data_IF_841787844680
#
_entry.id   IF_841787844680
#
_cell.length_a   1.000
_cell.length_b   1.000
_cell.length_c   1.000
_cell.angle_alpha   90.00
_cell.angle_beta   90.00
_cell.angle_gamma   90.00
#
_symmetry.space_group_name_H-M   'P 1'
#
loop_
_entity.id
_entity.type
_entity.pdbx_description
1 polymer ?
#
# COMPACT_ATOMS: atom_id res chain seq x y z
N UNK A 1 12.79 -9.02 11.49
CA UNK A 1 13.04 -8.35 13.10
C UNK A 1 11.45 -7.42 13.73
N UNK A 2 10.61 -7.25 12.70
CA UNK A 2 9.09 -6.82 13.05
C UNK A 2 8.09 -8.30 12.92
N UNK A 3 8.52 -9.50 12.64
CA UNK A 3 7.43 -10.74 13.10
C UNK A 3 7.38 -11.30 14.21
N UNK A 4 8.44 -11.49 15.05
CA UNK A 4 8.61 -11.67 16.42
C UNK A 4 7.60 -10.60 17.22
N UNK A 5 7.96 -9.41 17.09
CA UNK A 5 6.84 -8.36 18.01
C UNK A 5 5.78 -8.80 17.56
N UNK A 6 5.28 -8.91 16.11
CA UNK A 6 3.82 -9.07 15.76
C UNK A 6 3.03 -10.16 16.64
N UNK A 7 3.89 -11.22 16.33
CA UNK A 7 3.46 -12.72 17.44
C UNK A 7 3.39 -12.19 18.80
N UNK A 8 4.53 -11.65 19.39
CA UNK A 8 4.02 -11.32 20.73
C UNK A 8 2.92 -10.70 21.35
N UNK A 9 2.87 -9.77 20.33
CA UNK A 9 1.70 -8.76 20.43
C UNK A 9 0.23 -9.86 20.32
N UNK A 10 0.14 -10.79 19.59
CA UNK A 10 -0.89 -11.83 18.94
C UNK A 10 -1.39 -10.78 17.66
N UNK A 11 -0.90 -10.00 16.83
CA UNK A 11 -1.00 -9.67 15.71
C UNK A 11 -1.05 -10.63 14.55
N UNK A 12 -2.35 -10.16 13.62
CA UNK A 12 -2.07 -11.21 12.26
C UNK A 12 -1.25 -9.94 11.74
N UNK A 13 0.03 -10.31 10.67
CA UNK A 13 0.78 -9.76 10.44
C UNK A 13 1.14 -10.42 8.97
N UNK A 14 0.84 -9.68 7.90
CA UNK A 14 0.94 -10.09 6.46
C UNK A 14 1.62 -9.92 5.54
N UNK A 15 2.05 -9.98 4.96
CA UNK A 15 3.22 -9.23 3.85
C UNK A 15 3.16 -10.02 2.11
N UNK A 16 3.14 -9.01 1.47
CA UNK A 16 2.83 -9.74 -0.03
C UNK A 16 3.60 -8.73 -1.27
N UNK A 17 4.30 -9.53 -2.01
CA UNK A 17 4.66 -8.60 -2.81
C UNK A 17 4.35 -9.45 -4.35
N UNK A 18 4.22 -8.32 -5.67
CA UNK A 18 3.56 -8.36 -6.32
C UNK A 18 4.36 -9.02 -6.94
N UNK A 19 3.63 -10.18 -8.01
CA UNK A 19 4.77 -11.08 -9.06
C UNK A 19 5.43 -10.04 -10.29
N UNK A 20 5.32 -8.74 -10.75
CA UNK A 20 5.85 -8.03 -11.38
C UNK A 20 6.74 -7.40 -10.79
N UNK A 21 6.91 -7.05 -9.60
CA UNK A 21 8.06 -6.96 -8.71
C UNK A 21 9.55 -7.21 -9.18
N UNK A 22 10.32 -6.43 -9.56
CA UNK A 22 11.73 -7.04 -9.69
C UNK A 22 12.35 -8.04 -8.72
N UNK A 23 12.75 -9.22 -9.11
CA UNK A 23 13.77 -10.05 -7.54
C UNK A 23 14.50 -9.31 -7.15
N UNK A 24 15.78 -8.47 -7.96
CA UNK A 24 16.86 -7.74 -7.53
C UNK A 24 16.38 -6.44 -7.96
N UNK A 25 16.95 -5.26 -7.70
CA UNK A 25 16.85 -3.70 -7.55
C UNK A 25 18.13 -3.01 -7.20
N UNK A 26 18.93 -2.13 -7.88
CA UNK A 26 20.06 -1.28 -7.42
C UNK A 26 19.49 -0.45 -6.58
N UNK A 27 19.37 0.18 -5.29
CA UNK A 27 19.00 1.36 -4.24
C UNK A 27 19.95 1.10 -3.40
N UNK A 28 19.85 2.33 -2.39
CA UNK A 28 20.33 1.80 -1.37
C UNK A 28 19.16 1.31 -0.07
N UNK A 29 19.73 0.17 -0.35
CA UNK A 29 19.22 -0.75 1.24
C UNK A 29 19.13 -0.18 2.39
N UNK A 30 20.23 0.27 2.89
CA UNK A 30 19.76 1.19 3.90
C UNK A 30 18.85 1.91 4.43
N UNK A 31 18.63 2.60 3.35
CA UNK A 31 17.33 3.59 3.40
C UNK A 31 16.41 3.03 3.05
N UNK A 32 16.47 1.82 2.71
CA UNK A 32 14.73 0.89 1.76
C UNK A 32 14.35 0.58 3.38
N UNK A 33 15.58 -0.31 3.41
CA UNK A 33 15.32 -0.48 5.03
C UNK A 33 14.90 -0.13 6.26
N UNK A 34 15.53 1.61 6.35
CA UNK A 34 14.80 2.32 7.33
C UNK A 34 13.86 2.84 7.19
N UNK A 35 13.74 3.09 5.99
CA UNK A 35 11.94 3.38 5.25
C UNK A 35 10.91 2.47 6.51
N UNK A 36 10.74 1.11 5.64
CA UNK A 36 10.34 -0.03 6.07
C UNK A 36 10.24 -0.31 7.60
N UNK A 37 11.46 0.10 8.35
CA UNK A 37 11.47 -0.50 9.23
C UNK A 37 10.45 0.67 10.09
N UNK A 38 10.75 2.00 9.66
CA UNK A 38 9.97 3.05 10.07
C UNK A 38 8.40 2.92 10.30
N UNK A 39 7.62 2.67 9.19
CA UNK A 39 6.56 2.37 9.30
C UNK A 39 5.78 1.14 9.77
N UNK A 40 6.74 -0.07 9.79
CA UNK A 40 6.57 -1.46 10.30
C UNK A 40 6.39 -0.78 11.69
N UNK A 41 7.12 -0.75 12.34
CA UNK A 41 6.92 -0.14 13.86
C UNK A 41 6.29 0.42 14.61
N UNK A 42 6.07 1.89 13.97
CA UNK A 42 4.53 2.16 13.76
C UNK A 42 3.31 1.30 13.49
N UNK A 43 3.01 1.03 12.74
CA UNK A 43 2.10 0.07 12.50
C UNK A 43 1.88 -1.20 13.69
N UNK A 44 2.70 -1.26 14.14
CA UNK A 44 2.81 -2.33 15.16
C UNK A 44 3.03 -2.01 16.59
N UNK A 45 2.94 -0.58 16.84
CA UNK A 45 3.33 -0.06 17.69
C UNK A 45 1.99 0.76 18.32
N UNK A 46 0.69 1.01 17.25
CA UNK A 46 -0.35 1.65 17.64
C UNK A 46 -1.37 0.65 16.74
N UNK A 47 -0.73 -0.44 17.30
CA UNK A 47 -2.01 -1.58 17.05
C UNK A 47 -2.22 -2.21 17.33
N UNK A 48 -3.25 -2.53 18.98
CA UNK A 48 -3.26 -3.51 19.66
C UNK A 48 -3.89 -4.72 19.67
N UNK A 49 -4.63 -5.15 18.93
CA UNK A 49 -5.49 -6.41 18.15
C UNK A 49 -5.68 -5.96 17.04
N UNK A 50 -6.03 -7.44 16.45
CA UNK A 50 -6.14 -7.08 14.26
C UNK A 50 -4.73 -7.27 13.78
N UNK A 51 -4.53 -6.47 12.96
CA UNK A 51 -3.32 -6.90 11.39
C UNK A 51 -2.55 -5.68 11.31
N UNK A 52 -1.68 -6.13 10.96
CA UNK A 52 -0.76 -5.28 10.06
C UNK A 52 -0.28 -5.75 8.70
N UNK A 53 -0.33 -5.10 7.70
CA UNK A 53 -0.31 -5.53 6.15
C UNK A 53 0.97 -4.82 5.55
N UNK A 54 1.85 -5.55 5.24
CA UNK A 54 3.00 -5.04 4.47
C UNK A 54 2.59 -5.25 2.70
N UNK A 55 2.51 -4.39 2.08
CA UNK A 55 2.28 -4.84 0.16
C UNK A 55 3.26 -3.98 -0.47
N UNK A 56 3.82 -4.87 -1.53
CA UNK A 56 4.89 -4.14 -2.45
C UNK A 56 4.52 -4.24 -3.82
N UNK A 57 4.56 -3.09 -4.16
CA UNK A 57 3.98 -3.06 -5.91
C UNK A 57 5.08 -2.53 -6.45
N UNK A 58 5.21 -3.03 -7.67
CA UNK A 58 5.52 -1.55 -9.07
C UNK A 58 4.60 -0.90 -9.39
N UNK A 59 4.88 0.16 -9.42
CA UNK A 59 3.60 1.16 -9.75
C UNK A 59 4.19 1.85 -11.22
N UNK A 60 5.37 1.75 -11.46
CA UNK A 60 5.62 2.82 -12.34
C UNK A 60 7.05 2.29 -12.98
N UNK A 61 7.40 2.06 -14.39
CA UNK A 61 8.69 1.82 -14.74
C UNK A 61 8.99 2.54 -15.95
N UNK A 62 10.25 3.36 -16.44
CA UNK A 62 10.77 3.50 -17.61
C UNK A 62 12.32 3.34 -18.06
N UNK A 63 12.47 2.86 -18.53
CA UNK A 63 13.85 1.90 -19.20
C UNK A 63 14.16 1.04 -17.69
N UNK A 64 15.08 1.68 -17.04
CA UNK A 64 15.55 0.63 -16.49
C UNK A 64 15.41 0.93 -14.56
N UNK A 65 14.50 2.77 -14.62
CA UNK A 65 14.19 2.87 -13.25
C UNK A 65 12.91 2.10 -13.46
N UNK A 66 12.28 1.68 -11.72
CA UNK A 66 11.25 1.17 -11.55
C UNK A 66 11.14 2.11 -10.47
N UNK A 67 9.79 2.45 -10.00
CA UNK A 67 8.95 2.80 -9.33
C UNK A 67 8.36 1.64 -8.09
N UNK A 68 8.92 1.79 -6.97
CA UNK A 68 8.02 0.60 -6.29
C UNK A 68 7.53 1.11 -4.82
N UNK A 69 5.85 0.90 -4.21
CA UNK A 69 5.38 1.42 -3.61
C UNK A 69 4.83 0.34 -2.45
N UNK A 70 5.09 0.78 -1.50
CA UNK A 70 5.48 0.05 -0.23
C UNK A 70 4.08 0.62 0.59
N UNK A 71 3.03 -0.11 0.90
CA UNK A 71 1.50 -0.13 1.54
C UNK A 71 2.03 -0.70 2.84
N UNK A 72 2.02 -0.17 3.93
CA UNK A 72 1.80 -0.31 5.28
C UNK A 72 0.60 0.14 5.96
N UNK A 73 -0.39 -1.38 6.38
CA UNK A 73 -1.80 -0.78 7.02
C UNK A 73 -1.82 -1.30 7.59
N UNK A 74 -2.50 -0.80 9.10
CA UNK A 74 -2.69 -1.46 10.49
C UNK A 74 -4.28 -1.08 10.77
N UNK A 75 -4.35 -1.90 11.71
CA UNK A 75 -6.21 -1.96 12.53
C UNK A 75 -6.31 -1.00 13.37
N UNK A 76 -5.21 -0.36 13.71
CA UNK A 76 -4.66 0.35 14.88
C UNK A 76 -6.06 1.77 15.42
N UNK A 77 -5.21 2.28 16.41
CA UNK A 77 -6.25 3.94 16.92
C UNK A 77 -6.43 4.74 15.63
N UNK A 78 -6.06 4.29 14.62
CA UNK A 78 -5.95 5.55 13.44
C UNK A 78 -5.62 6.84 13.93
N UNK A 79 -5.58 7.92 13.12
CA UNK A 79 -5.21 8.98 13.29
C UNK A 79 -6.31 10.27 12.67
N UNK A 80 -6.40 11.27 13.19
CA UNK A 80 -7.52 12.24 12.87
C UNK A 80 -7.27 13.25 12.03
N UNK A 81 -7.59 14.21 11.90
CA UNK A 81 -7.59 15.24 10.44
C UNK A 81 -5.93 16.26 10.92
N UNK A 82 -6.10 16.17 12.34
CA UNK A 82 -5.31 17.68 12.57
C UNK A 82 -3.92 16.67 13.03
N UNK A 83 -4.30 15.15 13.55
CA UNK A 83 -2.71 14.67 13.71
C UNK A 83 -2.22 14.24 12.14
N UNK A 84 -2.81 14.07 11.28
CA UNK A 84 -2.82 13.69 10.05
C UNK A 84 -1.80 15.04 9.40
N UNK A 85 -2.24 16.23 9.53
CA UNK A 85 -1.40 16.87 8.86
C UNK A 85 -0.02 17.55 9.61
N UNK A 86 0.07 17.20 10.44
CA UNK A 86 1.68 17.17 11.59
C UNK A 86 2.31 15.81 11.45
N UNK A 87 1.72 14.92 10.87
CA UNK A 87 2.38 13.29 11.27
C UNK A 87 4.14 13.79 10.21
N UNK A 88 4.25 14.41 9.06
CA UNK A 88 4.93 14.82 8.27
C UNK A 88 6.34 15.79 8.67
N UNK A 89 6.19 16.56 10.09
CA UNK A 89 6.31 17.83 10.40
C UNK A 89 7.55 17.36 11.72
N UNK A 90 8.74 17.90 11.54
CA UNK A 90 10.06 17.53 12.39
C UNK A 90 9.51 17.66 13.91
N UNK A 91 9.68 17.14 14.78
CA UNK A 91 9.11 17.21 16.15
C UNK A 91 7.89 17.08 16.49
N UNK A 92 7.36 16.58 15.36
CA UNK A 92 5.57 16.90 15.55
C UNK A 92 5.34 15.59 16.00
N UNK A 93 3.98 16.05 17.25
CA UNK A 93 3.46 14.27 18.04
C UNK A 93 2.00 14.56 17.64
N UNK A 94 1.06 13.72 17.37
CA UNK A 94 -0.52 14.12 16.83
C UNK A 94 -1.12 14.22 18.60
N UNK A 95 -0.61 13.95 19.64
CA UNK A 95 -1.08 14.11 20.68
C UNK A 95 -0.13 14.05 21.63
N UNK A 96 0.02 14.54 23.11
CA UNK A 96 0.89 14.71 24.13
C UNK A 96 0.69 13.58 24.88
N UNK A 97 -0.87 13.07 24.99
CA UNK A 97 -1.59 12.02 25.54
C UNK A 97 -1.22 10.41 24.72
N UNK A 98 -0.77 10.16 23.64
CA UNK A 98 -0.62 8.96 22.83
C UNK A 98 1.16 9.23 23.46
N UNK A 99 2.01 10.23 23.36
CA UNK A 99 3.55 10.16 23.43
C UNK A 99 3.58 9.86 24.57
N UNK A 100 3.10 10.22 25.84
CA UNK A 100 3.20 9.34 27.30
C UNK A 100 2.45 7.79 27.58
N UNK A 101 2.08 7.44 26.18
CA UNK A 101 1.50 5.73 26.14
C UNK A 101 2.64 5.17 25.41
N UNK A 102 2.69 5.42 24.07
CA UNK A 102 3.83 4.87 23.61
C UNK A 102 4.89 5.46 23.18
N UNK A 103 5.78 6.61 23.39
CA UNK A 103 6.58 6.67 23.24
C UNK A 103 7.24 7.44 22.24
N UNK A 104 8.14 7.87 21.76
CA UNK A 104 8.77 8.34 20.29
C UNK A 104 9.53 9.52 19.93
N UNK A 105 10.23 9.68 18.82
CA UNK A 105 10.98 10.81 19.35
C UNK A 105 10.20 11.69 17.86
N UNK A 106 9.14 11.47 17.40
CA UNK A 106 8.33 12.44 16.56
C UNK A 106 9.08 12.43 14.87
N UNK A 107 10.29 11.75 14.99
CA UNK A 107 11.24 11.93 13.59
C UNK A 107 11.09 11.08 13.07
N UNK A 108 10.83 9.79 13.19
CA UNK A 108 10.53 8.57 12.14
C UNK A 108 9.94 8.98 11.00
N UNK A 109 8.79 9.08 11.00
CA UNK A 109 7.62 9.46 9.68
C UNK A 109 8.37 10.76 8.96
N UNK A 110 9.09 11.77 9.78
CA UNK A 110 9.36 12.85 8.73
C UNK A 110 10.51 12.43 8.24
N UNK A 111 11.74 11.54 8.91
CA UNK A 111 12.66 11.19 8.21
C UNK A 111 12.41 10.30 6.83
N UNK A 112 11.50 9.12 7.29
CA UNK A 112 10.78 8.39 5.99
C UNK A 112 10.56 9.62 5.07
N UNK A 113 9.78 10.72 4.92
CA UNK A 113 9.61 11.38 3.93
C UNK A 113 10.59 12.00 3.39
N UNK A 114 11.99 12.41 4.05
CA UNK A 114 13.37 12.74 3.53
C UNK A 114 13.73 11.72 2.44
N UNK A 115 13.68 10.31 3.10
CA UNK A 115 14.24 9.59 2.46
C UNK A 115 13.41 9.10 1.22
N UNK A 116 12.53 9.29 1.16
CA UNK A 116 11.47 8.74 -0.22
C UNK A 116 11.66 10.20 -0.88
N UNK A 117 11.98 11.08 -0.17
CA UNK A 117 11.95 12.26 -1.21
C UNK A 117 13.24 12.28 -2.01
N UNK A 118 14.44 11.77 -1.46
CA UNK A 118 15.70 12.00 -1.62
C UNK A 118 15.57 10.19 -3.07
N UNK A 119 14.78 9.33 -2.81
CA UNK A 119 15.08 8.67 -3.42
C UNK A 119 13.94 8.89 -4.51
N UNK A 120 13.34 9.89 -5.21
CA UNK A 120 12.68 10.62 -5.96
C UNK A 120 11.22 10.06 -6.02
N UNK A 121 10.40 9.75 -4.61
CA UNK A 121 9.43 9.31 -4.42
C UNK A 121 8.89 10.27 -3.38
N UNK A 122 7.82 9.70 -2.57
CA UNK A 122 6.74 10.64 -2.24
C UNK A 122 6.24 9.38 -0.56
N UNK A 123 5.39 10.29 0.62
CA UNK A 123 4.95 9.29 1.19
C UNK A 123 3.46 9.87 1.54
N UNK A 124 2.82 9.17 1.50
CA UNK A 124 0.82 9.38 2.01
C UNK A 124 0.74 8.40 2.99
N UNK A 125 -0.64 8.79 3.31
CA UNK A 125 -1.21 8.53 4.42
C UNK A 125 -2.99 9.05 4.44
N UNK A 126 -3.53 7.46 4.73
CA UNK A 126 -4.65 7.19 4.88
C UNK A 126 -5.59 6.72 6.04
N UNK A 127 -6.03 7.30 6.99
CA UNK A 127 -6.33 7.18 8.09
C UNK A 127 -7.76 7.79 8.62
N UNK A 128 -8.42 6.96 9.41
CA UNK A 128 -9.85 6.96 10.48
C UNK A 128 -9.53 6.70 11.71
N UNK A 129 -10.04 7.28 12.55
CA UNK A 129 -10.14 7.13 13.79
C UNK A 129 -10.87 6.02 14.17
N UNK A 130 -9.89 4.81 14.92
CA UNK A 130 -10.84 3.61 15.24
C UNK A 130 -10.99 2.77 14.12
N UNK A 131 -10.14 2.68 13.20
CA UNK A 131 -9.83 2.09 12.00
C UNK A 131 -8.59 1.43 11.30
N UNK A 132 -7.96 2.65 12.41
CA UNK A 132 -6.62 2.49 11.54
C UNK A 132 -6.12 3.27 10.87
N UNK A 133 -4.78 2.39 10.13
CA UNK A 133 -4.14 3.75 9.16
C UNK A 133 -3.70 2.93 7.42
N UNK A 134 -3.32 3.59 6.81
CA UNK A 134 -2.65 2.75 5.39
C UNK A 134 -1.50 4.13 5.17
N UNK A 135 -0.50 3.87 5.39
CA UNK A 135 0.61 4.38 4.67
C UNK A 135 1.09 4.19 3.46
N UNK A 136 1.20 4.92 2.43
CA UNK A 136 1.68 4.79 1.00
C UNK A 136 3.15 5.28 1.12
N UNK A 137 4.18 4.83 1.01
CA UNK A 137 5.64 5.19 0.19
C UNK A 137 6.05 4.85 -1.13
N UNK A 138 6.18 5.49 -2.30
CA UNK A 138 6.71 5.04 -3.20
C UNK A 138 8.38 5.94 -3.29
N UNK A 139 9.18 4.87 -4.31
CA UNK A 139 10.68 5.34 -3.96
C UNK A 139 11.50 4.57 -6.24
N UNK A 140 11.92 5.51 -6.26
CA UNK A 140 12.57 4.98 -7.17
C UNK A 140 13.95 4.37 -7.07
N UNK A 141 13.88 2.94 -7.95
CA UNK A 141 15.41 2.27 -7.91
C UNK A 141 15.31 2.07 -9.52
N UNK A 142 16.77 1.29 -9.51
CA UNK A 142 17.01 0.66 -10.28
C UNK A 142 16.91 -0.70 -11.01
N UNK A 143 16.26 -1.34 -12.01
CA UNK A 143 16.56 -2.96 -12.44
C UNK A 143 17.92 -3.29 -12.87
N UNK A 144 18.71 -4.52 -12.68
CA UNK A 144 19.80 -4.87 -13.71
C UNK A 144 19.46 -4.60 -14.83
N UNK A 145 20.02 -3.82 -15.88
CA UNK A 145 20.04 -3.94 -17.14
C UNK A 145 20.80 -5.55 -17.37
N UNK A 146 19.93 -6.92 -18.28
CA UNK A 146 21.48 -7.85 -18.16
C UNK A 146 22.31 -7.38 -19.36
N UNK A 147 23.33 -7.00 -18.14
CA UNK A 147 24.91 -6.36 -18.86
C UNK A 147 25.45 -7.27 -19.99
N UNK A 148 25.67 -6.93 -21.46
CA UNK A 148 26.78 -7.08 -22.03
C UNK A 148 27.83 -6.50 -21.11
N UNK A 149 28.46 -7.42 -20.57
CA UNK A 149 29.75 -7.04 -20.10
C UNK A 149 30.27 -5.57 -20.04
N UNK A 150 30.37 -4.66 -18.98
CA UNK A 150 31.51 -4.08 -18.89
C UNK A 150 31.48 -3.10 -17.62
N UNK A 151 32.06 -3.18 -16.44
CA UNK A 151 32.73 -2.30 -15.27
C UNK A 151 32.06 -1.75 -14.03
N UNK A 152 32.89 -2.47 -13.25
CA UNK A 152 32.52 -2.32 -11.73
C UNK A 152 32.25 -1.07 -11.23
N UNK A 153 31.32 -0.46 -10.79
CA UNK A 153 31.16 0.65 -9.92
C UNK A 153 30.54 -0.40 -8.77
N UNK A 154 30.50 -0.06 -7.37
CA UNK A 154 29.80 -0.75 -6.42
C UNK A 154 28.36 0.12 -6.04
N UNK A 155 28.00 -1.45 -7.25
CA UNK A 155 26.40 -1.12 -7.01
C UNK A 155 25.73 -2.30 -5.93
N UNK A 156 25.51 -1.83 -4.55
CA UNK A 156 24.50 -2.72 -3.71
C UNK A 156 23.59 -3.55 -4.67
N UNK A 157 23.58 -4.81 -5.23
CA UNK A 157 22.55 -5.32 -5.61
C UNK A 157 21.21 -5.94 -4.13
N UNK A 158 20.43 -5.14 -4.31
CA UNK A 158 19.31 -5.56 -2.47
C UNK A 158 18.24 -6.72 -3.33
N UNK A 159 17.98 -7.98 -2.51
CA UNK A 159 17.71 -8.95 -3.25
C UNK A 159 15.97 -8.53 -2.64
N UNK A 160 14.86 -8.51 -3.03
CA UNK A 160 13.81 -8.49 -2.78
C UNK A 160 13.06 -9.53 -1.98
N UNK A 161 13.21 -10.63 -2.52
CA UNK A 161 13.36 -11.73 -2.15
C UNK A 161 14.06 -11.84 -0.42
N UNK A 162 14.84 -11.61 -0.09
CA UNK A 162 15.32 -11.54 1.11
C UNK A 162 14.32 -10.61 2.02
N UNK A 163 14.06 -9.34 1.51
CA UNK A 163 13.26 -8.37 2.21
C UNK A 163 12.12 -9.62 2.73
N UNK A 164 11.08 -10.31 2.31
CA UNK A 164 10.07 -11.17 2.32
C UNK A 164 10.16 -12.14 2.90
N UNK A 165 11.78 -12.97 3.10
CA UNK A 165 11.99 -13.97 3.84
C UNK A 165 12.31 -13.15 5.47
N UNK A 166 13.17 -11.79 4.96
CA UNK A 166 13.07 -11.56 6.05
C UNK A 166 12.01 -10.61 7.55
N UNK A 167 11.25 -10.58 6.87
CA UNK A 167 9.84 -9.99 7.11
C UNK A 167 8.65 -11.40 7.55
N UNK A 168 8.42 -12.55 6.97
CA UNK A 168 7.63 -13.47 7.23
C UNK A 168 8.26 -14.86 7.75
N UNK A 169 9.59 -14.89 7.94
CA UNK A 169 10.00 -16.23 8.65
C UNK A 169 9.65 -17.51 7.95
N UNK A 170 9.64 -18.78 7.82
CA UNK A 170 9.80 -19.89 7.19
C UNK A 170 7.88 -20.40 7.12
N UNK A 171 7.25 -19.92 7.66
CA UNK A 171 6.06 -20.79 7.96
C UNK A 171 5.05 -19.86 7.64
N UNK A 172 4.59 -19.53 6.21
CA UNK A 172 3.38 -18.72 5.98
C UNK A 172 3.39 -19.50 4.73
N UNK A 173 3.09 -20.55 4.26
CA UNK A 173 2.67 -21.35 2.80
C UNK A 173 1.33 -22.00 3.35
N UNK A 174 0.17 -21.65 3.76
CA UNK A 174 -0.51 -22.29 4.14
C UNK A 174 -1.75 -22.09 5.10
N UNK A 175 -2.59 -20.80 4.23
CA UNK A 175 -3.98 -20.60 4.96
C UNK A 175 -4.36 -19.22 3.91
N UNK A 176 -4.44 -19.52 2.34
CA UNK A 176 -5.27 -18.80 1.29
C UNK A 176 -5.96 -19.47 0.31
N UNK A 177 -7.03 -19.71 1.46
CA UNK A 177 -8.29 -19.93 1.01
C UNK A 177 -9.10 -20.02 2.10
N UNK A 178 -10.02 -18.99 2.13
CA UNK A 178 -11.16 -18.68 2.90
C UNK A 178 -11.24 -17.29 1.72
N UNK A 179 -12.42 -17.89 1.13
CA UNK A 179 -13.19 -16.08 -0.01
C UNK A 179 -14.30 -16.09 0.97
N UNK A 180 -13.87 -15.16 1.69
CA UNK A 180 -14.87 -13.93 2.56
C UNK A 180 -16.05 -13.30 1.59
N UNK A 181 -17.29 -14.08 1.32
CA UNK A 181 -18.32 -12.96 0.98
C UNK A 181 -18.49 -11.80 1.51
N UNK A 182 -18.36 -10.81 -0.04
CA UNK A 182 -18.81 -9.15 0.87
C UNK A 182 -20.02 -9.10 1.23
N UNK A 183 -20.91 -8.49 1.74
CA UNK A 183 -21.80 -7.49 1.86
C UNK A 183 -23.41 -7.82 1.97
N UNK A 184 -24.41 -7.24 1.33
CA UNK A 184 -25.42 -7.70 1.21
C UNK A 184 -25.57 -7.49 -0.43
N UNK A 185 -26.51 -8.14 -0.91
CA UNK A 185 -26.58 -8.24 -2.35
C UNK A 185 -27.16 -6.75 -2.69
N UNK A 186 -27.13 -5.70 -2.26
CA UNK A 186 -27.22 -4.64 -2.58
C UNK A 186 -26.30 -3.61 -2.71
N UNK A 187 -24.85 -4.05 -1.54
CA UNK A 187 -23.26 -3.61 -1.53
C UNK A 187 -22.65 -4.01 -2.90
N UNK A 188 -22.93 -5.44 -3.41
CA UNK A 188 -22.73 -5.53 -4.23
C UNK A 188 -22.97 -5.20 -5.51
N UNK A 189 -24.37 -4.58 -5.73
CA UNK A 189 -24.92 -4.23 -7.19
C UNK A 189 -24.21 -2.87 -7.26
N UNK A 190 -24.16 -1.99 -6.20
CA UNK A 190 -23.83 -0.89 -6.19
C UNK A 190 -21.98 -0.76 -6.13
N UNK A 191 -21.83 -1.35 -6.07
CA UNK A 191 -19.87 -1.81 -6.70
C UNK A 191 -20.01 -1.55 -7.77
N UNK A 192 -20.64 -2.79 -8.27
CA UNK A 192 -20.81 -2.96 -10.24
C UNK A 192 -20.66 -1.89 -10.84
N UNK A 193 -22.04 -0.99 -10.41
CA UNK A 193 -22.60 0.34 -10.70
C UNK A 193 -21.43 1.30 -10.67
N UNK A 194 -20.76 1.78 -10.06
CA UNK A 194 -19.60 2.63 -9.14
C UNK A 194 -18.01 2.30 -10.35
N UNK A 195 -18.16 1.08 -10.14
CA UNK A 195 -16.89 0.31 -10.87
C UNK A 195 -17.07 0.37 -12.85
N UNK A 196 -18.22 0.28 -13.42
CA UNK A 196 -18.28 0.51 -14.39
C UNK A 196 -18.44 2.23 -14.90
N UNK A 197 -19.26 3.20 -14.21
CA UNK A 197 -19.44 4.21 -14.13
C UNK A 197 -17.72 5.17 -13.90
N UNK A 198 -16.86 4.37 -13.24
CA UNK A 198 -15.33 4.49 -12.96
C UNK A 198 -14.31 4.69 -14.77
N UNK A 199 -14.67 3.52 -15.09
CA UNK A 199 -14.07 2.77 -16.18
C UNK A 199 -14.71 3.80 -17.15
N UNK A 200 -15.76 3.69 -17.54
CA UNK A 200 -16.22 4.90 -18.21
C UNK A 200 -15.72 6.22 -18.31
N UNK A 201 -15.68 6.82 -17.25
CA UNK A 201 -15.23 8.21 -17.07
C UNK A 201 -13.84 8.19 -17.09
N UNK A 202 -13.13 7.17 -16.90
CA UNK A 202 -11.79 6.94 -17.13
C UNK A 202 -11.57 7.17 -19.13
N UNK A 203 -12.03 6.14 -19.62
CA UNK A 203 -12.09 5.98 -20.90
C UNK A 203 -12.41 7.11 -21.93
N UNK A 204 -12.88 8.19 -20.85
CA UNK A 204 -13.70 9.65 -21.46
C UNK A 204 -12.86 10.54 -20.92
N UNK A 205 -11.81 10.47 -19.95
CA UNK A 205 -10.77 11.64 -19.69
C UNK A 205 -11.46 12.38 -18.80
N UNK A 206 -12.36 11.90 -18.29
CA UNK A 206 -12.93 12.40 -17.02
C UNK A 206 -12.68 12.43 -15.81
N UNK A 207 -11.25 12.94 -15.42
CA UNK A 207 -10.95 12.16 -14.14
C UNK A 207 -11.33 12.96 -13.24
N UNK A 208 -12.25 14.24 -12.87
CA UNK A 208 -12.96 14.26 -11.82
C UNK A 208 -14.19 13.98 -11.55
N UNK A 209 -15.07 13.54 -12.32
CA UNK A 209 -15.83 12.12 -11.93
C UNK A 209 -15.36 11.00 -12.01
N UNK A 210 -14.76 10.38 -12.23
CA UNK A 210 -13.79 9.51 -11.75
C UNK A 210 -13.32 9.15 -10.86
N UNK A 211 -12.37 10.26 -9.76
CA UNK A 211 -12.36 9.99 -8.77
C UNK A 211 -13.37 10.19 -7.61
N UNK A 212 -14.41 10.84 -7.75
CA UNK A 212 -15.71 10.21 -7.12
C UNK A 212 -16.52 9.33 -7.29
N UNK A 213 -16.28 8.75 -8.38
CA UNK A 213 -16.57 6.87 -7.92
C UNK A 213 -15.55 6.34 -7.77
N UNK A 214 -14.14 6.33 -7.55
CA UNK A 214 -12.90 5.67 -7.16
C UNK A 214 -13.01 5.82 -5.32
N UNK A 215 -13.57 7.02 -4.93
CA UNK A 215 -13.43 7.15 -3.57
C UNK A 215 -14.97 6.74 -2.91
N UNK A 216 -16.37 6.15 -3.77
CA UNK A 216 -17.40 5.87 -3.52
C UNK A 216 -16.97 4.05 -3.36
N UNK A 217 -16.67 3.76 -4.26
CA UNK A 217 -15.70 2.31 -4.08
C UNK A 217 -14.87 2.16 -3.12
N UNK A 218 -13.90 3.02 -2.75
CA UNK A 218 -13.13 3.14 -1.42
C UNK A 218 -14.02 2.63 -0.34
N UNK A 219 -15.11 3.81 -0.49
CA UNK A 219 -15.91 3.97 1.30
C UNK A 219 -16.75 2.11 1.16
N UNK A 220 -17.56 1.73 -0.01
CA UNK A 220 -17.94 0.76 0.10
C UNK A 220 -17.07 -0.49 0.53
N UNK A 221 -15.97 -0.55 -0.54
CA UNK A 221 -14.71 -1.51 0.14
C UNK A 221 -14.30 -1.46 2.08
N UNK A 222 -14.27 0.02 1.98
CA UNK A 222 -13.36 0.10 3.44
C UNK A 222 -14.23 -0.84 4.37
N UNK A 223 -15.51 -1.56 4.43
CA UNK A 223 -16.51 -1.97 5.40
C UNK A 223 -16.43 -3.70 5.56
N UNK A 224 -15.33 -3.75 3.80
CA UNK A 224 -15.09 -4.94 3.74
C UNK A 224 -13.75 -5.90 4.90
N UNK A 225 -13.96 -6.79 5.41
CA UNK A 225 -12.67 -7.62 6.28
C UNK A 225 -11.46 -7.37 5.42
N UNK A 226 -11.12 -7.63 4.22
CA UNK A 226 -10.37 -7.47 3.17
C UNK A 226 -9.32 -6.60 2.97
N UNK A 227 -8.04 -6.80 3.11
CA UNK A 227 -7.26 -5.96 3.39
C UNK A 227 -6.45 -5.57 2.19
N UNK A 228 -6.83 -6.56 0.73
CA UNK A 228 -6.20 -6.78 -0.48
C UNK A 228 -6.81 -6.03 -0.90
N UNK A 229 -8.62 -5.73 -0.65
CA UNK A 229 -9.11 -4.69 -2.00
C UNK A 229 -9.36 -3.47 -1.38
N UNK A 230 -8.84 -2.97 0.10
CA UNK A 230 -8.94 -1.57 0.75
C UNK A 230 -7.27 -0.86 -0.09
N UNK A 231 -6.11 -2.05 0.01
CA UNK A 231 -4.89 -1.17 -0.52
C UNK A 231 -5.12 -1.13 -2.17
N UNK A 232 -6.40 -2.09 -2.77
CA UNK A 232 -6.19 -2.32 -4.30
C UNK A 232 -6.93 -1.04 -4.07
N UNK A 233 -8.65 -0.60 -3.48
CA UNK A 233 -9.19 0.56 -3.88
C UNK A 233 -8.31 2.31 -3.70
N UNK A 234 -7.28 2.03 -2.35
CA UNK A 234 -6.56 3.50 -2.46
C UNK A 234 -5.40 3.20 -3.67
N UNK A 235 -4.99 2.38 -3.99
CA UNK A 235 -4.08 2.87 -5.56
C UNK A 235 -4.74 2.71 -6.43
N UNK A 236 -6.21 2.58 -6.97
CA UNK A 236 -7.26 2.77 -7.74
C UNK A 236 -7.42 4.40 -7.72
N UNK A 237 -7.72 4.98 -6.40
CA UNK A 237 -7.88 6.46 -6.22
C UNK A 237 -6.81 7.36 -6.70
N UNK A 238 -5.76 6.61 -5.97
CA UNK A 238 -4.14 7.15 -6.49
C UNK A 238 -3.78 7.31 -7.97
N UNK A 239 -4.30 6.40 -8.62
CA UNK A 239 -3.78 6.61 -10.63
C UNK A 239 -5.14 7.60 -10.81
N UNK A 240 -6.27 7.13 -10.31
CA UNK A 240 -7.24 8.31 -11.23
C UNK A 240 -6.65 9.82 -10.37
N UNK A 241 -6.44 9.77 -9.22
CA UNK A 241 -5.80 11.76 -8.89
C UNK A 241 -4.62 11.99 -10.25
N UNK A 242 -3.87 11.13 -9.99
CA UNK A 242 -2.78 11.00 -11.26
C UNK A 242 -2.88 11.14 -12.78
N UNK A 243 -3.87 11.05 -12.69
CA UNK A 243 -4.56 11.11 -14.01
C UNK A 243 -3.70 9.68 -15.31
N UNK A 244 -3.36 8.73 -14.22
CA UNK A 244 -2.76 7.94 -15.37
C UNK A 244 -3.86 6.47 -15.34
N UNK A 245 -3.84 6.85 -17.07
CA UNK A 245 -5.36 5.80 -17.50
C UNK A 245 -4.83 4.56 -17.14
N UNK A 246 -3.73 3.88 -17.86
CA UNK A 246 -2.74 2.74 -17.93
C UNK A 246 -3.11 2.13 -16.26
N UNK A 247 -2.78 2.52 -14.99
CA UNK A 247 -2.52 1.96 -13.60
C UNK A 247 -4.37 2.37 -13.39
N UNK A 248 -5.15 3.42 -13.79
CA UNK A 248 -6.67 2.99 -13.26
C UNK A 248 -7.10 2.09 -13.85
N UNK A 249 -7.04 1.69 -15.11
CA UNK A 249 -7.79 0.67 -15.54
C UNK A 249 -7.42 -0.39 -15.18
N UNK A 250 -5.96 -0.64 -14.80
CA UNK A 250 -5.35 -1.92 -14.52
C UNK A 250 -5.65 -1.95 -13.07
N UNK A 251 -5.88 -1.21 -11.54
CA UNK A 251 -6.33 -1.82 -11.07
C UNK A 251 -8.01 -1.89 -10.59
N UNK A 252 -8.72 -0.97 -11.85
CA UNK A 252 -9.88 -0.89 -11.40
C UNK A 252 -10.51 -2.69 -11.97
N UNK A 253 -9.87 -3.39 -13.14
CA UNK A 253 -9.60 -4.92 -13.51
C UNK A 253 -9.21 -5.92 -12.25
N UNK A 254 -8.32 -5.45 -11.32
CA UNK A 254 -7.73 -6.17 -10.17
C UNK A 254 -8.60 -6.15 -9.52
N UNK A 255 -9.81 -5.41 -9.25
CA UNK A 255 -10.56 -4.85 -8.03
C UNK A 255 -11.66 -5.84 -8.40
N UNK A 256 -12.27 -5.90 -9.73
CA UNK A 256 -13.00 -6.38 -10.41
C UNK A 256 -13.13 -7.79 -9.98
N UNK A 257 -12.21 -8.43 -10.28
CA UNK A 257 -11.70 -10.14 -10.20
C UNK A 257 -11.51 -10.14 -9.29
N UNK A 258 -10.85 -9.71 -7.98
CA UNK A 258 -11.12 -10.17 -6.60
C UNK A 258 -12.94 -9.94 -5.96
N UNK A 259 -13.31 -8.81 -6.68
CA UNK A 259 -14.59 -8.64 -5.77
C UNK A 259 -15.70 -9.80 -6.92
N UNK A 260 -14.99 -10.65 -8.11
CA UNK A 260 -15.84 -11.42 -8.98
C UNK A 260 -17.28 -10.87 -9.48
N UNK A 261 -17.00 -9.44 -10.11
CA UNK A 261 -17.88 -8.76 -10.74
C UNK A 261 -17.60 -9.25 -12.00
N UNK A 262 -18.93 -9.40 -12.78
CA UNK A 262 -19.28 -9.84 -14.21
C UNK A 262 -18.38 -8.18 -15.21
N UNK A 263 -17.87 -9.23 -16.19
CA UNK A 263 -17.32 -8.10 -17.24
C UNK A 263 -18.69 -7.21 -17.78
N UNK A 264 -18.48 -6.40 -18.26
CA UNK A 264 -19.68 -5.07 -18.75
C UNK A 264 -19.96 -5.77 -20.16
N UNK A 265 -20.83 -5.99 -20.27
CA UNK A 265 -21.85 -6.69 -21.46
C UNK A 265 -21.84 -8.16 -21.78
N UNK A 266 -21.72 -9.08 -20.75
CA UNK A 266 -21.62 -10.19 -20.41
C UNK A 266 -23.71 -10.65 -20.22
N UNK A 267 -24.49 -9.30 -20.53
CA UNK A 267 -25.97 -9.65 -20.53
C UNK A 267 -26.31 -9.48 -22.16
N UNK A 268 -26.50 -10.55 -22.43
CA UNK A 268 -27.31 -10.36 -24.22
C UNK A 268 -26.74 -10.89 -24.89
N UNK A 269 -26.76 -12.35 -25.48
CA UNK A 269 -27.20 -13.12 -26.34
C UNK A 269 -28.01 -14.35 -25.59
#
# INVERSE_FOLDING_TARGET
>A
TNWPVANQKGLHFHAFVAEDVPQTVIGDELRITQIMNNLLSNALKFTSMGAVTLEVYKTHQREDVVELTFFVTDTGIGIDAQGRQKLFQSFSQADDSITRRYGGTGLGLYVTKQLAEQMHGHIEVESEPGRGSTFSCAIKVKVPVQAVEQEKEQNIEFDISNLKNHLLGTQAKSRMEQVYMYGSAANRRELAINMEKLVLCIEMENWEKAEGFAENIKTLCAESGEQTLKSGTFRLLMAVRKEDYKQAIGYSEEIRTILKLKEPGAEGV
#
